data_IF_516738886288
#
_entry.id   IF_516738886288
#
_cell.length_a   1.000
_cell.length_b   1.000
_cell.length_c   1.000
_cell.angle_alpha   90.00
_cell.angle_beta   90.00
_cell.angle_gamma   90.00
#
_symmetry.space_group_name_H-M   'P 1'
#
loop_
_entity.id
_entity.type
_entity.pdbx_description
1 polymer ?
2 non-polymer ?
3 non-polymer ?
4 water ?
#
# COMPACT_ATOMS: atom_id res chain seq x y z
N UNK A 14 -2.93 16.36 -10.81
CA UNK A 14 -1.73 16.66 -9.99
C UNK A 14 -1.03 15.37 -9.53
N UNK A 15 0.23 15.21 -9.90
CA UNK A 15 0.99 14.02 -9.53
C UNK A 15 2.10 14.31 -8.53
N UNK A 16 2.28 13.41 -7.57
CA UNK A 16 3.31 13.59 -6.56
C UNK A 16 4.39 12.49 -6.58
N UNK A 17 5.61 12.88 -6.23
CA UNK A 17 6.74 11.96 -6.18
C UNK A 17 6.61 10.98 -5.02
N UNK A 18 6.71 9.69 -5.33
CA UNK A 18 6.61 8.65 -4.32
C UNK A 18 7.88 8.54 -3.50
N UNK A 19 8.94 9.20 -3.96
CA UNK A 19 10.19 9.19 -3.21
C UNK A 19 10.64 10.64 -3.09
N UNK A 20 11.23 10.96 -1.95
CA UNK A 20 11.71 12.31 -1.68
C UNK A 20 12.94 12.21 -0.78
N UNK A 21 14.07 12.68 -1.28
CA UNK A 21 15.30 12.61 -0.51
C UNK A 21 16.00 11.28 -0.71
N UNK A 22 16.49 10.65 0.37
CA UNK A 22 17.19 9.36 0.27
C UNK A 22 16.25 8.25 -0.19
N UNK A 23 15.01 8.30 0.30
CA UNK A 23 14.04 7.28 -0.04
C UNK A 23 13.87 6.30 1.11
N UNK A 24 14.04 6.80 2.33
CA UNK A 24 13.89 5.99 3.53
C UNK A 24 12.44 6.01 4.03
N UNK A 25 12.04 7.14 4.59
CA UNK A 25 10.70 7.33 5.12
C UNK A 25 9.64 7.60 4.06
N UNK A 26 8.36 7.39 4.40
CA UNK A 26 7.29 7.63 3.44
C UNK A 26 7.07 9.12 3.19
N UNK A 27 6.46 9.46 2.06
CA UNK A 27 6.19 10.86 1.73
C UNK A 27 4.95 11.36 2.48
N UNK A 28 4.18 10.44 3.04
CA UNK A 28 2.97 10.81 3.75
C UNK A 28 2.41 9.65 4.56
N UNK A 29 1.77 9.98 5.67
CA UNK A 29 1.14 8.98 6.52
C UNK A 29 -0.26 9.44 6.86
N UNK A 30 -1.24 8.59 6.57
CA UNK A 30 -2.64 8.91 6.86
C UNK A 30 -3.11 7.95 7.94
N UNK A 31 -3.93 8.44 8.86
CA UNK A 31 -4.43 7.59 9.92
C UNK A 31 -5.95 7.52 9.80
N UNK A 32 -6.52 6.32 9.97
CA UNK A 32 -7.96 6.15 9.85
C UNK A 32 -8.59 5.48 11.06
N UNK A 33 -9.84 5.85 11.34
CA UNK A 33 -10.61 5.27 12.44
C UNK A 33 -11.38 4.11 11.80
N UNK A 34 -10.99 2.88 12.11
CA UNK A 34 -11.66 1.74 11.50
C UNK A 34 -13.13 1.56 11.85
N UNK A 35 -13.56 2.11 12.97
CA UNK A 35 -14.97 1.98 13.37
C UNK A 35 -15.86 2.89 12.53
N UNK A 36 -15.26 3.77 11.74
CA UNK A 36 -16.03 4.70 10.92
C UNK A 36 -15.97 4.41 9.43
N UNK A 37 -15.21 3.40 9.04
CA UNK A 37 -15.09 3.08 7.63
C UNK A 37 -16.35 2.47 7.06
N UNK A 38 -16.70 2.90 5.85
CA UNK A 38 -17.88 2.40 5.16
C UNK A 38 -17.44 1.93 3.78
N UNK A 39 -16.13 1.90 3.59
CA UNK A 39 -15.53 1.51 2.33
C UNK A 39 -14.15 0.94 2.64
N UNK A 40 -13.87 -0.27 2.16
CA UNK A 40 -12.59 -0.89 2.43
C UNK A 40 -11.81 -1.09 1.15
N UNK A 41 -11.68 -0.01 0.38
CA UNK A 41 -10.96 -0.05 -0.88
C UNK A 41 -10.14 1.21 -1.12
N UNK A 42 -9.10 1.09 -1.94
CA UNK A 42 -8.27 2.23 -2.31
C UNK A 42 -7.85 2.10 -3.77
N UNK A 43 -7.60 3.23 -4.43
CA UNK A 43 -7.18 3.21 -5.83
C UNK A 43 -6.31 4.41 -6.16
N UNK A 44 -5.43 4.23 -7.14
CA UNK A 44 -4.53 5.29 -7.56
C UNK A 44 -3.86 4.90 -8.86
N UNK A 45 -3.11 5.83 -9.42
CA UNK A 45 -2.37 5.58 -10.63
C UNK A 45 -0.92 5.77 -10.27
N UNK A 46 -0.07 4.97 -10.89
CA UNK A 46 1.35 5.06 -10.62
C UNK A 46 2.09 4.93 -11.94
N UNK A 47 3.23 5.59 -12.05
CA UNK A 47 4.05 5.54 -13.25
C UNK A 47 5.48 5.47 -12.73
N UNK A 48 6.31 4.61 -13.31
CA UNK A 48 7.69 4.48 -12.85
C UNK A 48 8.53 3.60 -13.77
N UNK A 49 9.85 3.70 -13.64
CA UNK A 49 10.79 2.89 -14.40
C UNK A 49 11.57 2.08 -13.37
N UNK A 50 11.23 2.28 -12.11
CA UNK A 50 11.89 1.65 -10.97
C UNK A 50 11.33 0.24 -10.76
N UNK A 51 12.18 -0.80 -10.82
CA UNK A 51 11.71 -2.18 -10.63
C UNK A 51 11.45 -2.63 -9.19
N UNK A 52 11.87 -1.84 -8.20
CA UNK A 52 11.72 -2.23 -6.80
C UNK A 52 11.42 -1.08 -5.86
N UNK A 53 10.56 -1.33 -4.87
CA UNK A 53 10.24 -0.27 -3.92
C UNK A 53 8.87 -0.42 -3.31
N UNK A 54 8.56 0.43 -2.35
CA UNK A 54 7.26 0.36 -1.69
C UNK A 54 6.34 1.36 -2.30
N UNK A 55 5.12 0.93 -2.62
CA UNK A 55 4.11 1.85 -3.13
C UNK A 55 3.41 2.35 -1.87
N UNK A 56 2.89 1.43 -1.05
CA UNK A 56 2.29 1.83 0.23
C UNK A 56 2.36 0.71 1.26
N UNK A 57 2.38 1.12 2.52
CA UNK A 57 2.42 0.22 3.66
C UNK A 57 1.21 0.59 4.51
N UNK A 58 0.66 -0.39 5.23
CA UNK A 58 -0.47 -0.12 6.09
C UNK A 58 -0.45 -1.05 7.27
N UNK A 59 -0.98 -0.59 8.41
CA UNK A 59 -1.02 -1.45 9.58
C UNK A 59 -2.06 -1.01 10.59
N UNK A 60 -2.35 -1.90 11.53
CA UNK A 60 -3.20 -1.54 12.66
C UNK A 60 -2.25 -1.81 13.82
N UNK A 61 -1.13 -2.47 13.51
CA UNK A 61 -0.09 -2.82 14.49
C UNK A 61 1.21 -3.20 13.75
N UNK A 62 2.26 -2.37 13.86
CA UNK A 62 3.54 -2.63 13.17
C UNK A 62 4.16 -3.99 13.44
N UNK A 63 3.81 -4.60 14.56
CA UNK A 63 4.34 -5.91 14.84
C UNK A 63 3.40 -7.03 14.42
N UNK A 64 2.13 -6.90 14.79
CA UNK A 64 1.18 -7.97 14.55
C UNK A 64 0.18 -7.93 13.43
N UNK A 65 0.03 -6.80 12.76
CA UNK A 65 -0.96 -6.72 11.71
C UNK A 65 -0.55 -5.65 10.72
N UNK A 66 0.28 -6.03 9.75
CA UNK A 66 0.76 -5.08 8.75
C UNK A 66 0.65 -5.62 7.32
N UNK A 67 0.77 -4.70 6.37
CA UNK A 67 0.60 -4.98 4.94
C UNK A 67 1.47 -4.05 4.11
N UNK A 68 2.04 -4.57 3.04
CA UNK A 68 2.89 -3.77 2.15
C UNK A 68 2.65 -4.14 0.69
N UNK A 69 2.39 -3.13 -0.15
CA UNK A 69 2.21 -3.33 -1.57
C UNK A 69 3.42 -2.63 -2.16
N UNK A 70 4.19 -3.35 -2.96
CA UNK A 70 5.36 -2.73 -3.55
C UNK A 70 5.64 -3.37 -4.88
N UNK A 71 6.82 -3.07 -5.43
CA UNK A 71 7.25 -3.68 -6.68
C UNK A 71 8.53 -4.46 -6.43
N UNK A 72 8.66 -5.61 -7.08
CA UNK A 72 9.89 -6.38 -7.03
C UNK A 72 10.02 -6.97 -8.43
N UNK A 73 11.18 -6.75 -9.04
CA UNK A 73 11.38 -7.20 -10.41
C UNK A 73 10.31 -6.61 -11.30
N UNK A 74 9.95 -5.36 -11.00
CA UNK A 74 8.96 -4.62 -11.77
C UNK A 74 7.50 -4.98 -11.54
N UNK A 75 7.26 -6.08 -10.83
CA UNK A 75 5.90 -6.53 -10.61
C UNK A 75 5.38 -6.29 -9.22
N UNK A 76 4.05 -6.17 -9.10
CA UNK A 76 3.44 -5.96 -7.79
C UNK A 76 3.84 -7.11 -6.86
N UNK A 77 4.00 -6.78 -5.59
CA UNK A 77 4.28 -7.77 -4.57
C UNK A 77 3.54 -7.32 -3.32
N UNK A 78 2.86 -8.26 -2.67
CA UNK A 78 2.21 -7.95 -1.42
C UNK A 78 2.82 -8.80 -0.32
N UNK A 79 3.13 -8.16 0.81
CA UNK A 79 3.56 -8.88 1.99
C UNK A 79 2.51 -8.52 3.01
N UNK A 80 2.07 -9.52 3.76
CA UNK A 80 1.04 -9.32 4.76
C UNK A 80 1.38 -10.20 5.95
N UNK A 81 1.19 -9.66 7.14
CA UNK A 81 1.45 -10.38 8.37
C UNK A 81 0.38 -10.05 9.40
N UNK A 82 -0.45 -11.03 9.73
CA UNK A 82 -1.46 -10.83 10.76
C UNK A 82 -1.78 -12.18 11.39
N UNK A 83 -2.77 -12.18 12.27
CA UNK A 83 -3.18 -13.39 12.97
C UNK A 83 -3.59 -14.53 12.03
N UNK A 84 -4.20 -14.18 10.90
CA UNK A 84 -4.68 -15.19 9.97
C UNK A 84 -3.74 -15.65 8.88
N UNK A 85 -2.83 -14.79 8.45
CA UNK A 85 -1.97 -15.18 7.34
C UNK A 85 -0.67 -14.41 7.38
N UNK A 86 0.36 -15.02 6.81
CA UNK A 86 1.68 -14.41 6.72
C UNK A 86 2.16 -14.82 5.33
N UNK A 87 2.32 -13.84 4.44
CA UNK A 87 2.70 -14.15 3.08
C UNK A 87 3.52 -13.11 2.34
N UNK A 88 4.16 -13.57 1.27
CA UNK A 88 4.99 -12.74 0.39
C UNK A 88 4.61 -13.27 -0.99
N UNK A 89 3.86 -12.46 -1.74
CA UNK A 89 3.35 -12.90 -3.02
C UNK A 89 3.51 -11.89 -4.15
N UNK A 90 4.09 -12.34 -5.27
CA UNK A 90 4.24 -11.50 -6.45
C UNK A 90 3.14 -11.86 -7.46
N UNK A 91 2.66 -10.87 -8.21
CA UNK A 91 1.59 -11.10 -9.19
C UNK A 91 1.42 -9.92 -10.16
N UNK A 92 0.75 -10.17 -11.28
CA UNK A 92 0.47 -9.12 -12.25
C UNK A 92 1.61 -8.80 -13.19
N UNK A 93 1.36 -7.95 -14.19
CA UNK A 93 2.40 -7.58 -15.15
C UNK A 93 3.40 -6.62 -14.54
N UNK A 94 4.51 -6.42 -15.24
CA UNK A 94 5.49 -5.47 -14.76
C UNK A 94 4.81 -4.12 -14.90
N UNK A 95 5.09 -3.21 -13.99
CA UNK A 95 4.49 -1.88 -14.05
C UNK A 95 5.58 -0.83 -14.27
N UNK A 96 6.83 -1.28 -14.35
CA UNK A 96 7.93 -0.34 -14.52
C UNK A 96 8.27 -0.06 -15.97
N UNK A 97 7.23 0.23 -16.75
CA UNK A 97 7.36 0.52 -18.17
C UNK A 97 7.16 2.00 -18.47
N UNK A 98 7.30 2.83 -17.45
CA UNK A 98 7.12 4.26 -17.65
C UNK A 98 5.73 4.74 -18.04
N UNK A 99 4.74 3.85 -18.00
CA UNK A 99 3.37 4.24 -18.34
C UNK A 99 2.48 4.29 -17.09
N UNK A 100 1.43 5.11 -17.15
CA UNK A 100 0.50 5.22 -16.02
C UNK A 100 -0.29 3.93 -15.87
N UNK A 101 -0.40 3.43 -14.64
CA UNK A 101 -1.16 2.21 -14.40
C UNK A 101 -2.16 2.42 -13.29
N UNK A 102 -3.40 1.99 -13.50
CA UNK A 102 -4.42 2.13 -12.48
C UNK A 102 -4.29 0.93 -11.54
N UNK A 103 -4.30 1.17 -10.23
CA UNK A 103 -4.18 0.10 -9.24
C UNK A 103 -5.27 0.24 -8.18
N UNK A 104 -5.92 -0.87 -7.87
CA UNK A 104 -6.96 -0.88 -6.86
C UNK A 104 -6.65 -2.00 -5.88
N UNK A 105 -6.77 -1.69 -4.59
CA UNK A 105 -6.55 -2.69 -3.55
C UNK A 105 -7.75 -2.63 -2.63
N UNK A 106 -8.44 -3.75 -2.48
CA UNK A 106 -9.60 -3.75 -1.61
C UNK A 106 -9.83 -5.05 -0.86
N UNK A 107 -10.70 -4.97 0.13
CA UNK A 107 -11.05 -6.14 0.91
C UNK A 107 -12.37 -6.60 0.34
N UNK A 108 -12.56 -7.91 0.27
CA UNK A 108 -13.80 -8.49 -0.23
C UNK A 108 -13.97 -9.73 0.63
N UNK A 109 -14.85 -9.64 1.62
CA UNK A 109 -15.03 -10.78 2.51
C UNK A 109 -13.71 -10.95 3.25
N UNK A 110 -13.21 -12.17 3.34
CA UNK A 110 -11.94 -12.39 4.02
C UNK A 110 -10.75 -12.31 3.07
N UNK A 111 -10.95 -11.75 1.90
CA UNK A 111 -9.88 -11.65 0.92
C UNK A 111 -9.41 -10.23 0.66
N UNK A 112 -8.20 -10.14 0.10
CA UNK A 112 -7.61 -8.89 -0.34
C UNK A 112 -7.45 -9.05 -1.85
N UNK A 113 -8.05 -8.14 -2.61
CA UNK A 113 -7.97 -8.22 -4.07
C UNK A 113 -7.10 -7.11 -4.62
N UNK A 114 -6.34 -7.45 -5.65
CA UNK A 114 -5.50 -6.47 -6.30
C UNK A 114 -5.90 -6.42 -7.75
N UNK A 115 -6.25 -5.22 -8.24
CA UNK A 115 -6.61 -5.05 -9.64
C UNK A 115 -5.62 -4.07 -10.26
N UNK A 116 -5.17 -4.37 -11.48
CA UNK A 116 -4.22 -3.53 -12.19
C UNK A 116 -4.81 -3.27 -13.57
N UNK A 117 -4.85 -1.99 -13.95
CA UNK A 117 -5.42 -1.59 -15.23
C UNK A 117 -6.77 -2.23 -15.49
N UNK A 118 -7.59 -2.26 -14.45
CA UNK A 118 -8.93 -2.82 -14.55
C UNK A 118 -9.08 -4.33 -14.52
N UNK A 119 -7.97 -5.05 -14.40
CA UNK A 119 -8.01 -6.51 -14.36
C UNK A 119 -7.61 -7.04 -12.99
N UNK A 120 -8.36 -8.01 -12.47
CA UNK A 120 -8.02 -8.63 -11.20
C UNK A 120 -6.77 -9.46 -11.49
N UNK A 121 -5.68 -9.22 -10.77
CA UNK A 121 -4.46 -10.01 -10.98
C UNK A 121 -4.08 -10.84 -9.77
N UNK A 122 -4.73 -10.58 -8.64
CA UNK A 122 -4.38 -11.32 -7.46
C UNK A 122 -5.48 -11.25 -6.39
N UNK A 123 -5.77 -12.40 -5.79
CA UNK A 123 -6.75 -12.47 -4.71
C UNK A 123 -6.21 -13.33 -3.59
N UNK A 124 -5.88 -12.69 -2.48
CA UNK A 124 -5.34 -13.39 -1.33
C UNK A 124 -6.53 -13.74 -0.47
N UNK A 125 -6.87 -15.01 -0.47
CA UNK A 125 -8.01 -15.50 0.29
C UNK A 125 -7.75 -15.92 1.71
N UNK A 126 -8.78 -15.77 2.55
CA UNK A 126 -8.73 -16.18 3.94
C UNK A 126 -7.58 -15.49 4.69
N UNK A 127 -7.40 -14.19 4.45
CA UNK A 127 -6.30 -13.48 5.09
C UNK A 127 -6.66 -12.50 6.18
N UNK A 128 -7.92 -12.22 6.38
CA UNK A 128 -8.21 -11.25 7.42
C UNK A 128 -9.65 -11.17 7.83
N UNK A 129 -9.84 -10.78 9.09
CA UNK A 129 -11.16 -10.58 9.63
C UNK A 129 -11.52 -9.17 9.18
N UNK A 130 -12.77 -8.72 9.38
CA UNK A 130 -13.22 -7.38 8.99
C UNK A 130 -12.32 -6.25 9.50
N UNK A 131 -12.08 -5.25 8.66
CA UNK A 131 -11.25 -4.13 9.09
C UNK A 131 -11.89 -3.48 10.32
N UNK A 132 -13.21 -3.32 10.26
CA UNK A 132 -13.96 -2.72 11.35
C UNK A 132 -13.93 -3.54 12.64
N UNK A 133 -13.31 -4.72 12.60
CA UNK A 133 -13.24 -5.58 13.79
C UNK A 133 -11.85 -5.75 14.37
N UNK A 134 -10.84 -5.12 13.77
CA UNK A 134 -9.46 -5.24 14.26
C UNK A 134 -9.34 -4.77 15.72
N UNK A 135 -8.62 -5.54 16.53
CA UNK A 135 -8.43 -5.18 17.93
C UNK A 135 -8.09 -3.69 18.04
N UNK A 136 -7.05 -3.27 17.31
CA UNK A 136 -6.65 -1.87 17.31
C UNK A 136 -7.42 -1.21 16.17
N UNK A 137 -8.47 -0.44 16.49
CA UNK A 137 -9.32 0.26 15.53
C UNK A 137 -8.70 1.45 14.80
N UNK A 138 -7.38 1.52 14.74
CA UNK A 138 -6.74 2.62 14.02
C UNK A 138 -5.76 2.07 12.98
N UNK A 139 -5.97 2.46 11.73
CA UNK A 139 -5.10 2.01 10.64
C UNK A 139 -4.26 3.15 10.11
N UNK A 140 -2.98 2.87 9.88
CA UNK A 140 -2.06 3.85 9.32
C UNK A 140 -1.77 3.39 7.91
N UNK A 141 -1.68 4.34 6.98
CA UNK A 141 -1.32 4.06 5.58
C UNK A 141 -0.17 4.99 5.23
N UNK A 142 0.99 4.42 4.95
CA UNK A 142 2.15 5.21 4.59
C UNK A 142 2.44 5.05 3.10
N UNK A 143 2.69 6.17 2.43
CA UNK A 143 2.96 6.13 1.00
C UNK A 143 4.44 6.24 0.69
N UNK A 144 4.92 5.35 -0.18
CA UNK A 144 6.32 5.39 -0.58
C UNK A 144 7.32 4.96 0.47
N UNK A 145 6.85 4.29 1.53
CA UNK A 145 7.76 3.85 2.57
C UNK A 145 7.05 3.02 3.62
N UNK A 146 7.85 2.44 4.51
CA UNK A 146 7.35 1.58 5.59
C UNK A 146 7.37 2.32 6.92
N UNK A 147 6.71 1.75 7.93
CA UNK A 147 6.72 2.36 9.25
C UNK A 147 7.54 1.53 10.22
N UNK A 148 8.46 0.74 9.66
CA UNK A 148 9.42 -0.06 10.40
C UNK A 148 10.59 -0.33 9.45
N UNK A 149 11.75 -0.72 9.98
CA UNK A 149 12.91 -0.99 9.11
C UNK A 149 12.62 -2.04 8.03
N UNK A 150 13.23 -1.89 6.86
CA UNK A 150 13.03 -2.85 5.75
C UNK A 150 13.49 -4.25 6.12
N UNK A 151 14.46 -4.33 7.03
CA UNK A 151 14.96 -5.62 7.49
C UNK A 151 13.87 -6.40 8.23
N UNK A 152 12.81 -5.72 8.67
CA UNK A 152 11.73 -6.38 9.39
C UNK A 152 10.65 -6.95 8.47
N UNK A 153 10.77 -6.68 7.18
CA UNK A 153 9.82 -7.24 6.24
C UNK A 153 10.02 -8.75 6.22
N UNK A 154 8.99 -9.48 5.76
CA UNK A 154 9.12 -10.92 5.64
C UNK A 154 10.28 -11.17 4.69
N UNK A 155 10.31 -10.42 3.60
CA UNK A 155 11.38 -10.51 2.60
C UNK A 155 11.82 -9.07 2.32
N UNK A 156 12.99 -8.69 2.84
CA UNK A 156 13.45 -7.33 2.61
C UNK A 156 13.59 -6.95 1.14
N UNK A 157 13.37 -5.66 0.90
CA UNK A 157 13.60 -5.07 -0.40
C UNK A 157 14.04 -3.65 -0.05
N UNK A 158 14.56 -2.92 -1.03
CA UNK A 158 14.99 -1.55 -0.80
C UNK A 158 13.75 -0.73 -1.11
N UNK A 159 13.16 -0.10 -0.08
CA UNK A 159 11.94 0.71 -0.18
C UNK A 159 11.82 1.84 -1.18
N UNK A 160 12.91 2.55 -1.46
CA UNK A 160 12.84 3.67 -2.40
C UNK A 160 12.18 3.36 -3.75
N UNK A 161 11.06 4.00 -4.04
CA UNK A 161 10.40 3.81 -5.32
C UNK A 161 10.39 5.14 -6.07
N UNK A 162 11.19 5.21 -7.12
CA UNK A 162 11.29 6.41 -7.95
C UNK A 162 10.15 6.42 -8.96
N UNK A 163 9.02 6.97 -8.55
CA UNK A 163 7.88 7.01 -9.43
C UNK A 163 6.91 8.09 -9.02
N UNK A 164 5.80 8.18 -9.73
CA UNK A 164 4.80 9.18 -9.44
C UNK A 164 3.45 8.57 -9.12
N UNK A 165 2.73 9.25 -8.24
CA UNK A 165 1.42 8.84 -7.79
C UNK A 165 0.42 9.94 -8.09
N UNK A 166 -0.76 9.58 -8.57
CA UNK A 166 -1.78 10.58 -8.85
C UNK A 166 -3.14 9.92 -8.78
N UNK A 167 -4.19 10.74 -8.72
CA UNK A 167 -5.57 10.25 -8.67
C UNK A 167 -5.78 9.21 -7.58
N UNK A 168 -5.16 9.43 -6.42
CA UNK A 168 -5.27 8.50 -5.31
C UNK A 168 -6.41 8.77 -4.34
N UNK A 169 -7.09 7.70 -3.97
CA UNK A 169 -8.21 7.72 -3.04
C UNK A 169 -7.90 6.64 -2.01
N UNK A 170 -7.99 6.97 -0.73
CA UNK A 170 -7.67 6.00 0.32
C UNK A 170 -8.88 5.81 1.25
N UNK A 171 -9.51 4.64 1.16
CA UNK A 171 -10.69 4.33 1.98
C UNK A 171 -11.74 5.44 1.87
N UNK A 172 -12.15 5.99 3.02
CA UNK A 172 -13.13 7.08 3.07
C UNK A 172 -12.50 8.28 3.76
N UNK A 173 -12.59 9.44 3.14
CA UNK A 173 -12.05 10.65 3.72
C UNK A 173 -12.77 10.91 5.04
N UNK A 174 -14.01 10.43 5.15
CA UNK A 174 -14.77 10.64 6.37
C UNK A 174 -14.20 9.88 7.56
N UNK A 175 -13.48 8.79 7.28
CA UNK A 175 -12.88 7.99 8.35
C UNK A 175 -11.44 8.40 8.64
N UNK A 176 -10.91 9.32 7.83
CA UNK A 176 -9.54 9.76 8.01
C UNK A 176 -9.40 10.61 9.27
N UNK A 177 -8.56 10.17 10.21
CA UNK A 177 -8.35 10.90 11.44
C UNK A 177 -7.38 12.07 11.22
N UNK A 178 -6.30 11.79 10.49
CA UNK A 178 -5.27 12.80 10.22
C UNK A 178 -4.33 12.37 9.11
N UNK A 179 -3.51 13.31 8.66
CA UNK A 179 -2.54 13.05 7.61
C UNK A 179 -1.32 13.90 7.90
N UNK A 180 -0.15 13.32 7.72
CA UNK A 180 1.11 14.01 7.95
C UNK A 180 2.03 13.82 6.76
N UNK A 181 3.00 14.72 6.63
CA UNK A 181 3.98 14.64 5.55
C UNK A 181 5.27 15.27 6.07
N UNK A 182 6.38 14.52 6.04
CA UNK A 182 7.66 15.05 6.52
C UNK A 182 8.05 16.32 5.75
N UNK A 183 8.21 16.18 4.44
CA UNK A 183 8.58 17.29 3.58
C UNK A 183 7.40 17.68 2.69
N UNK A 184 7.57 18.72 1.89
CA UNK A 184 6.51 19.16 0.99
C UNK A 184 6.39 18.16 -0.16
N UNK A 185 5.17 17.73 -0.44
CA UNK A 185 4.93 16.78 -1.52
C UNK A 185 5.42 17.36 -2.85
N UNK A 186 6.51 16.81 -3.36
CA UNK A 186 7.09 17.27 -4.62
C UNK A 186 6.31 16.77 -5.83
N UNK A 187 5.81 17.71 -6.62
CA UNK A 187 5.03 17.41 -7.81
C UNK A 187 5.86 16.76 -8.91
N UNK A 188 5.19 16.03 -9.79
CA UNK A 188 5.85 15.37 -10.91
C UNK A 188 5.57 16.14 -12.19
X LIG B 1 13.77 1.43 -6.17
X LIG C 1 -5.41 -6.08 5.01
X LIG C 1 -5.29 -6.95 6.07
X LIG C 1 -4.58 -6.56 7.23
X LIG C 1 -4.49 -7.44 8.26
X LIG C 1 -4.01 -5.26 7.27
X LIG C 1 -4.13 -4.37 6.20
X LIG C 1 -3.48 -2.98 6.32
X LIG C 1 -3.57 -2.09 5.04
X LIG C 1 -4.88 -2.29 4.27
X LIG C 1 -5.00 -3.81 3.81
X LIG C 1 -4.85 -4.77 5.01
X LIG C 1 -6.32 -4.05 3.01
X LIG C 1 -6.47 -3.07 1.84
X LIG C 1 -6.38 -1.58 2.29
X LIG C 1 -5.01 -1.39 3.01
X LIG C 1 -4.91 0.15 3.18
X LIG C 1 -5.68 0.70 1.94
X LIG C 1 -6.20 -0.54 1.19
X LIG C 1 -7.43 -0.20 0.53
X LIG C 1 -7.62 -1.26 3.18
#
# INVERSE_FOLDING_TARGET
LRPVLPTQSAHDPPAVHLSNGPGQEPIAVMTFDLTKITKTSSSFEVRTWDPEGVIFYGDTNPKDDWFMLGLRDGRPEIQLHNHWAQLTVGAGPRLDDGRWHQVEVKMEGDSVLLEVDGEEVLRLRQVSGPLTSKRHPIMRIALGGLLFPASNLRLPLVPALDGCLRRDSWLDKQAEISASAPTSLRSCD
CA CA
EST C1 C2 C3 O3 C4 C5 C6 C7 C8 C9 C10 C11 C12 C13 C14 C15 C16 C17 O17 C18
#
